data_IF_166317528749
#
_entry.id   IF_166317528749
#
_cell.length_a   1.000
_cell.length_b   1.000
_cell.length_c   1.000
_cell.angle_alpha   90.00
_cell.angle_beta   90.00
_cell.angle_gamma   90.00
#
_symmetry.space_group_name_H-M   'P 1'
#
loop_
_entity.id
_entity.type
_entity.pdbx_description
1 polymer ?
#
# COMPACT_ATOMS: atom_id res chain seq x y z
N UNK A 1 4.87 -6.67 -24.41
CA UNK A 1 5.16 -5.63 -23.37
C UNK A 1 3.58 -5.29 -22.77
N UNK A 2 3.19 -5.74 -21.74
CA UNK A 2 2.22 -4.82 -21.12
C UNK A 2 2.65 -4.62 -20.17
N UNK A 3 3.47 -3.35 -19.57
CA UNK A 3 3.46 -2.70 -18.44
C UNK A 3 1.96 -2.47 -17.42
N UNK A 4 2.54 -3.01 -16.50
CA UNK A 4 1.09 -2.18 -15.17
C UNK A 4 1.88 -1.18 -15.23
N UNK A 5 0.29 -0.18 -15.36
CA UNK A 5 0.95 1.53 -15.45
C UNK A 5 0.40 1.15 -13.55
N UNK A 6 1.44 1.33 -12.67
CA UNK A 6 1.54 2.61 -11.27
C UNK A 6 1.13 3.13 -11.43
N UNK A 7 -0.14 3.74 -11.05
CA UNK A 7 -0.24 5.40 -11.05
C UNK A 7 -0.77 6.14 -9.58
N UNK A 8 -0.33 6.84 -8.84
CA UNK A 8 -0.77 7.07 -7.87
C UNK A 8 -2.18 7.80 -7.95
N UNK A 9 -3.11 7.49 -7.30
CA UNK A 9 -4.83 7.70 -7.47
C UNK A 9 -5.06 8.91 -6.92
N UNK A 10 -4.73 10.57 -7.44
CA UNK A 10 -5.27 11.24 -6.79
C UNK A 10 -6.59 11.36 -5.58
N UNK A 11 -6.44 11.66 -4.57
CA UNK A 11 -8.15 11.69 -4.10
C UNK A 11 -9.43 12.92 -4.79
N UNK A 12 -10.13 12.38 -5.31
CA UNK A 12 -11.03 13.08 -6.19
C UNK A 12 -11.07 14.88 -5.51
N UNK A 13 -10.99 15.85 -6.42
CA UNK A 13 -11.66 17.32 -6.28
C UNK A 13 -10.96 18.25 -4.53
N UNK A 14 -10.26 18.80 -4.97
CA UNK A 14 -9.73 19.47 -3.28
C UNK A 14 -11.47 20.32 -2.92
N UNK A 15 -11.70 19.86 -1.93
CA UNK A 15 -12.90 20.60 -0.64
C UNK A 15 -11.44 20.96 0.25
N UNK A 16 -10.93 22.38 -0.35
CA UNK A 16 -9.90 23.20 0.80
C UNK A 16 -9.22 22.16 1.83
N UNK A 17 -8.77 21.35 1.55
CA UNK A 17 -7.90 20.49 2.67
C UNK A 17 -6.86 19.76 1.81
N UNK A 18 -6.06 20.53 0.74
CA UNK A 18 -4.81 19.88 0.18
C UNK A 18 -4.69 18.51 0.81
N UNK A 19 -4.95 17.60 0.04
CA UNK A 19 -4.58 16.18 0.33
C UNK A 19 -3.60 15.56 1.16
N UNK A 20 -3.75 15.66 2.43
CA UNK A 20 -2.73 15.55 3.90
C UNK A 20 -1.21 14.28 3.27
N UNK A 21 -1.91 13.20 2.57
CA UNK A 21 -1.10 12.48 1.70
C UNK A 21 0.30 13.09 1.15
N UNK A 22 -0.28 14.05 0.58
CA UNK A 22 0.49 14.43 -0.21
C UNK A 22 1.94 15.21 0.68
N UNK A 23 1.22 16.56 2.24
CA UNK A 23 2.28 16.38 2.69
C UNK A 23 3.15 15.70 3.76
N UNK A 24 2.39 14.31 3.38
CA UNK A 24 3.80 13.27 4.03
C UNK A 24 4.20 12.47 3.62
N UNK A 25 4.49 12.64 2.25
CA UNK A 25 5.24 11.67 1.16
C UNK A 25 4.56 9.92 1.19
N UNK A 26 3.25 10.23 1.13
CA UNK A 26 2.59 9.13 1.01
C UNK A 26 1.76 8.62 -0.23
N UNK A 27 1.75 7.92 -0.86
CA UNK A 27 1.61 7.19 -2.33
C UNK A 27 0.86 5.90 -2.30
N UNK A 28 -0.34 6.03 -2.87
CA UNK A 28 -1.39 4.95 -3.29
C UNK A 28 -1.61 4.67 -4.32
N UNK A 29 -1.56 3.27 -4.94
CA UNK A 29 -1.94 2.90 -6.15
C UNK A 29 -2.86 1.93 -5.63
N UNK A 30 -3.96 1.31 -6.87
CA UNK A 30 -5.12 0.79 -7.15
C UNK A 30 -4.52 -0.69 -8.00
N UNK A 31 -4.95 -1.97 -7.97
CA UNK A 31 -4.70 -3.02 -9.27
C UNK A 31 -5.81 -3.99 -8.83
N UNK A 32 -6.20 -4.60 -9.97
CA UNK A 32 -7.09 -5.18 -10.45
C UNK A 32 -6.68 -7.02 -10.45
N UNK A 33 -5.49 -7.38 -10.08
CA UNK A 33 -4.71 -8.28 -9.81
C UNK A 33 -4.45 -8.82 -8.36
N UNK A 34 -3.89 -10.10 -8.44
CA UNK A 34 -3.42 -10.80 -6.87
C UNK A 34 -1.76 -9.88 -6.89
N UNK A 35 -1.57 -9.46 -5.43
CA UNK A 35 -0.27 -9.18 -5.33
C UNK A 35 1.04 -10.07 -5.58
N UNK A 36 0.72 -11.64 -5.60
CA UNK A 36 1.60 -12.38 -5.98
C UNK A 36 1.78 -12.52 -7.55
N UNK A 37 0.47 -12.16 -8.06
CA UNK A 37 0.57 -11.84 -9.81
C UNK A 37 1.81 -10.65 -10.12
N UNK A 38 1.30 -9.74 -9.46
CA UNK A 38 2.17 -8.42 -9.77
C UNK A 38 3.50 -8.52 -9.50
N UNK A 39 3.98 -9.27 -8.35
CA UNK A 39 5.40 -9.64 -7.84
C UNK A 39 6.03 -10.76 -9.00
N UNK A 40 5.00 -11.56 -9.83
CA UNK A 40 5.63 -12.97 -10.46
C UNK A 40 6.17 -12.46 -11.87
N UNK A 41 5.71 -10.98 -12.05
CA UNK A 41 5.83 -10.63 -13.57
C UNK A 41 7.40 -10.27 -13.34
N UNK A 42 8.31 -10.97 -13.92
CA UNK A 42 9.70 -10.64 -14.11
C UNK A 42 10.60 -9.85 -12.56
N UNK A 43 11.75 -10.66 -12.80
CA UNK A 43 12.75 -9.74 -11.72
C UNK A 43 12.49 -8.58 -11.30
N UNK A 44 11.81 -7.35 -12.33
CA UNK A 44 11.87 -6.20 -12.15
C UNK A 44 10.48 -5.60 -11.38
N UNK A 45 9.35 -6.34 -10.71
CA UNK A 45 8.35 -5.98 -10.24
C UNK A 45 8.51 -5.38 -8.77
N UNK A 46 9.31 -5.72 -8.18
CA UNK A 46 9.78 -5.50 -6.66
C UNK A 46 10.85 -4.12 -6.37
N UNK A 47 11.72 -3.87 -7.77
CA UNK A 47 12.35 -2.99 -8.50
C UNK A 47 12.01 -1.86 -8.84
N UNK A 48 10.74 -2.12 -9.34
CA UNK A 48 9.76 -1.30 -10.66
C UNK A 48 9.22 -0.35 -9.05
N UNK A 49 8.54 -1.21 -8.16
CA UNK A 49 7.52 -0.22 -6.90
C UNK A 49 9.08 0.45 -6.17
N UNK A 50 9.87 0.15 -6.02
CA UNK A 50 10.90 0.99 -5.63
C UNK A 50 11.72 2.03 -5.97
N UNK A 51 11.26 1.94 -6.99
CA UNK A 51 11.96 3.36 -8.44
C UNK A 51 11.04 3.95 -8.42
N UNK A 52 9.55 3.45 -8.81
CA UNK A 52 8.63 4.58 -8.92
C UNK A 52 8.27 5.50 -7.38
N UNK A 53 8.46 4.60 -6.19
CA UNK A 53 8.43 5.37 -5.10
C UNK A 53 9.53 6.01 -4.80
N UNK A 54 10.94 5.76 -5.45
CA UNK A 54 11.87 6.99 -4.90
C UNK A 54 11.68 7.82 -6.46
N UNK A 55 11.19 7.91 -7.42
CA UNK A 55 11.22 8.55 -8.77
C UNK A 55 9.82 9.62 -8.08
N UNK A 56 8.99 9.29 -7.53
CA UNK A 56 7.84 10.10 -6.83
C UNK A 56 7.96 10.70 -5.72
N UNK A 57 9.27 10.51 -5.18
CA UNK A 57 9.99 10.65 -3.90
C UNK A 57 8.80 10.71 -2.58
N UNK A 58 8.28 9.34 -2.50
CA UNK A 58 7.45 9.15 -1.71
C UNK A 58 7.85 8.32 -0.51
N UNK A 59 7.91 8.53 1.02
CA UNK A 59 8.39 8.10 2.56
C UNK A 59 7.64 6.49 2.28
N UNK A 60 6.52 6.39 1.68
CA UNK A 60 5.94 4.90 1.93
C UNK A 60 4.97 5.38 0.78
N UNK A 61 4.50 3.93 0.05
CA UNK A 61 4.01 3.50 -1.05
C UNK A 61 3.08 2.34 -0.97
N UNK A 62 2.17 2.19 -0.61
CA UNK A 62 0.74 1.38 -0.79
C UNK A 62 -0.10 0.86 -2.55
N UNK A 63 0.03 -0.33 -2.51
CA UNK A 63 -0.47 -0.64 -3.81
C UNK A 63 -1.91 -1.57 -3.14
N UNK A 64 -2.87 -1.23 -3.39
CA UNK A 64 -4.20 -1.88 -3.15
C UNK A 64 -4.77 -2.88 -3.91
N UNK A 65 -4.78 -4.07 -3.93
CA UNK A 65 -5.49 -4.81 -4.88
C UNK A 65 -6.83 -5.73 -4.53
N UNK A 66 -7.55 -5.29 -5.90
CA UNK A 66 -8.93 -6.05 -5.31
C UNK A 66 -9.13 -7.01 -6.60
N UNK A 67 -9.15 -8.56 -6.31
CA UNK A 67 -9.57 -9.28 -7.40
C UNK A 67 -10.40 -10.48 -7.16
N UNK A 68 -11.20 -10.93 -7.92
CA UNK A 68 -11.55 -12.70 -7.57
C UNK A 68 -10.54 -13.20 -7.48
N UNK A 69 -10.82 -14.81 -6.47
CA UNK A 69 -10.04 -15.71 -6.96
C UNK A 69 -10.34 -16.78 -7.85
N UNK A 70 -10.23 -18.01 -7.86
CA UNK A 70 -10.76 -18.83 -8.92
C UNK A 70 -11.45 -19.05 -8.33
N UNK A 71 -12.33 -19.17 -7.24
CA UNK A 71 -13.62 -19.49 -6.76
C UNK A 71 -14.57 -18.70 -6.55
N UNK A 72 -14.63 -17.55 -6.91
CA UNK A 72 -15.03 -15.97 -7.53
C UNK A 72 -15.51 -15.27 -5.89
N UNK A 73 -14.43 -15.39 -5.14
CA UNK A 73 -14.60 -15.21 -3.81
C UNK A 73 -13.92 -13.59 -3.86
N UNK A 74 -14.33 -12.45 -3.52
CA UNK A 74 -13.63 -11.36 -3.72
C UNK A 74 -12.83 -10.85 -2.75
N UNK A 75 -11.28 -10.74 -2.97
CA UNK A 75 -10.30 -10.78 -2.20
C UNK A 75 -9.31 -9.36 -2.50
N UNK A 76 -8.81 -8.54 -1.24
CA UNK A 76 -8.29 -7.57 -1.03
C UNK A 76 -6.78 -7.64 -0.11
N UNK A 77 -5.86 -7.26 -0.97
CA UNK A 77 -4.53 -7.41 -0.18
C UNK A 77 -4.19 -5.50 -0.08
N UNK A 78 -2.70 -6.04 0.23
CA UNK A 78 -2.19 -4.61 0.44
C UNK A 78 -0.82 -5.09 0.12
N UNK A 79 0.26 -4.47 -0.44
CA UNK A 79 1.68 -4.35 -0.81
C UNK A 79 2.16 -3.08 -0.08
N UNK A 80 2.69 -3.21 0.57
CA UNK A 80 3.18 -1.86 1.47
C UNK A 80 4.93 -2.09 0.80
N UNK A 81 5.42 -0.44 0.84
CA UNK A 81 7.05 -0.35 0.58
C UNK A 81 7.46 0.98 1.18
N UNK A 82 8.23 0.89 2.38
CA UNK A 82 8.44 1.96 2.94
C UNK A 82 10.36 2.61 2.74
N UNK A 83 10.53 3.73 3.11
CA UNK A 83 11.64 4.32 2.38
C UNK A 83 12.93 3.76 3.46
N UNK A 84 12.45 3.29 4.43
CA UNK A 84 13.48 2.46 5.72
C UNK A 84 12.63 1.39 6.35
N UNK A 85 13.79 0.41 7.13
CA UNK A 85 12.96 -0.73 7.73
C UNK A 85 12.24 0.03 9.12
N UNK A 86 13.39 0.99 9.33
CA UNK A 86 12.39 1.80 10.92
C UNK A 86 10.79 2.19 10.58
N UNK A 87 11.05 3.21 9.25
CA UNK A 87 9.08 3.58 9.25
C UNK A 87 8.57 2.42 8.59
N UNK A 88 8.79 1.17 8.23
CA UNK A 88 8.25 -0.06 8.15
C UNK A 88 7.64 -0.64 9.70
N UNK A 89 8.58 -0.73 10.65
CA UNK A 89 8.30 -0.48 11.86
C UNK A 89 7.46 -0.39 12.53
N UNK A 90 7.40 1.19 12.01
CA UNK A 90 6.76 2.04 13.04
C UNK A 90 5.09 1.78 12.50
N UNK A 91 4.90 1.76 11.20
CA UNK A 91 3.87 1.34 10.40
C UNK A 91 3.04 -0.03 11.20
N UNK A 92 3.46 -1.09 10.97
CA UNK A 92 3.11 -2.32 11.82
C UNK A 92 2.92 -2.28 13.11
N UNK A 93 3.77 -1.28 13.91
CA UNK A 93 3.03 -0.83 15.25
C UNK A 93 1.99 -0.14 14.78
N UNK A 94 1.86 0.56 14.38
CA UNK A 94 0.46 1.37 13.76
C UNK A 94 -0.67 0.39 13.74
N UNK A 95 -0.43 -0.17 12.73
CA UNK A 95 -1.48 -1.28 12.30
C UNK A 95 -1.86 -2.04 13.53
N UNK A 96 -0.77 -2.54 14.38
CA UNK A 96 -1.13 -3.59 15.53
C UNK A 96 -2.13 -2.54 16.48
N UNK A 97 -1.85 -1.65 16.51
CA UNK A 97 -2.42 -1.01 17.92
C UNK A 97 -3.74 -0.58 16.80
N UNK A 98 -4.36 -0.56 15.43
CA UNK A 98 -5.57 -0.52 14.95
C UNK A 98 -5.80 -1.84 14.13
N UNK A 99 -5.85 -2.41 14.72
CA UNK A 99 -6.15 -4.17 14.20
C UNK A 99 -7.52 -4.44 14.17
N UNK A 100 -8.50 -3.48 14.84
CA UNK A 100 -9.86 -3.47 15.28
C UNK A 100 -10.09 -3.01 13.72
N UNK A 101 -9.19 -1.96 13.39
CA UNK A 101 -9.93 -1.41 12.03
C UNK A 101 -9.47 -2.05 10.99
N UNK A 102 -8.21 -2.51 10.86
CA UNK A 102 -7.36 -2.90 10.05
C UNK A 102 -7.17 -4.55 10.16
N UNK A 103 -8.16 -5.19 10.35
CA UNK A 103 -7.32 -6.54 10.52
C UNK A 103 -6.65 -7.17 9.55
N UNK A 104 -5.26 -7.30 9.58
CA UNK A 104 -4.49 -8.20 8.63
C UNK A 104 -3.48 -9.21 8.79
N UNK A 105 -3.73 -9.88 7.84
CA UNK A 105 -2.90 -11.24 7.89
C UNK A 105 -2.15 -11.15 6.84
N UNK A 106 -1.04 -11.85 7.16
CA UNK A 106 0.40 -11.59 6.50
C UNK A 106 0.44 -12.51 5.04
N UNK A 107 0.82 -11.81 4.21
CA UNK A 107 0.96 -13.03 3.09
C UNK A 107 2.48 -12.52 2.96
N UNK A 108 2.78 -14.59 2.83
CA UNK A 108 4.17 -14.33 2.36
C UNK A 108 4.80 -14.70 1.23
N UNK A 109 5.52 -13.29 0.54
CA UNK A 109 5.81 -13.40 -0.66
C UNK A 109 7.34 -13.42 -0.99
N UNK A 110 8.02 -14.63 -1.79
CA UNK A 110 9.40 -14.57 -1.38
C UNK A 110 9.42 -13.30 -2.31
N UNK A 111 10.95 -12.90 -2.04
CA UNK A 111 11.70 -11.75 -2.82
C UNK A 111 11.17 -10.52 -1.69
N UNK A 112 10.70 -10.68 -1.38
CA UNK A 112 10.43 -8.92 -0.31
C UNK A 112 11.84 -8.39 0.89
N UNK A 113 11.76 -7.01 0.21
CA UNK A 113 13.16 -7.04 1.53
C UNK A 113 12.27 -6.61 2.64
N UNK A 114 13.17 -6.24 3.58
CA UNK A 114 12.85 -5.67 4.87
C UNK A 114 11.87 -4.89 5.21
N UNK A 115 12.23 -3.86 4.04
CA UNK A 115 11.50 -2.79 3.34
C UNK A 115 9.76 -2.85 3.46
N UNK A 116 9.89 -4.01 2.31
CA UNK A 116 8.56 -4.29 2.14
C UNK A 116 7.58 -4.93 2.65
N UNK A 117 6.53 -5.62 2.83
CA UNK A 117 5.37 -6.19 3.56
C UNK A 117 4.24 -6.30 2.64
N UNK A 118 3.93 -7.60 2.32
CA UNK A 118 2.02 -8.10 1.83
C UNK A 118 1.22 -8.55 3.09
N UNK A 119 -0.03 -8.41 2.68
CA UNK A 119 -1.04 -8.74 4.01
C UNK A 119 -2.60 -9.00 2.78
N UNK A 120 -3.24 -9.72 3.18
CA UNK A 120 -4.78 -9.93 3.11
C UNK A 120 -5.41 -8.59 4.02
N UNK A 121 -6.27 -8.32 3.25
CA UNK A 121 -6.95 -7.32 4.26
C UNK A 121 -8.06 -7.16 4.26
N UNK A 122 -9.34 -7.01 5.00
CA UNK A 122 -10.74 -7.62 5.23
C UNK A 122 -11.38 -7.21 3.61
N UNK A 123 -12.14 -7.66 3.06
CA UNK A 123 -13.19 -8.08 1.82
C UNK A 123 -13.73 -6.32 1.78
N UNK A 124 -13.90 -5.61 3.13
CA UNK A 124 -15.01 -4.31 3.11
C UNK A 124 -13.98 -3.21 3.65
N UNK A 125 -12.80 -3.41 3.81
CA UNK A 125 -11.83 -2.31 4.21
C UNK A 125 -11.88 -1.34 2.74
N UNK A 126 -12.59 -0.50 2.76
CA UNK A 126 -12.55 0.52 2.05
C UNK A 126 -11.12 1.22 1.18
N UNK A 127 -11.26 1.49 0.20
CA UNK A 127 -9.82 2.28 0.61
C UNK A 127 -10.03 3.90 0.98
N UNK A 128 -10.58 4.71 1.04
CA UNK A 128 -11.27 5.66 2.13
C UNK A 128 -10.52 5.13 3.67
N UNK A 129 -11.09 3.85 3.83
CA UNK A 129 -10.35 3.39 5.30
C UNK A 129 -8.83 3.23 5.54
N UNK A 130 -8.28 2.92 4.69
CA UNK A 130 -6.95 3.04 4.36
C UNK A 130 -6.12 4.38 3.88
N UNK A 131 -6.65 5.00 3.58
CA UNK A 131 -6.06 6.51 3.25
C UNK A 131 -6.29 7.51 4.76
N UNK A 132 -7.43 7.22 5.66
CA UNK A 132 -7.62 8.11 6.51
C UNK A 132 -6.67 7.69 7.76
N UNK A 133 -6.44 5.76 7.72
CA UNK A 133 -5.25 5.38 8.33
C UNK A 133 -4.33 5.65 8.65
N UNK A 134 -3.39 5.94 7.12
CA UNK A 134 -2.17 6.41 6.94
C UNK A 134 -2.20 8.11 6.78
N UNK A 135 -3.26 8.91 6.61
CA UNK A 135 -3.37 10.37 7.24
C UNK A 135 -3.14 10.48 9.29
N UNK A 136 -4.06 9.37 9.60
CA UNK A 136 -3.73 9.41 11.08
C UNK A 136 -2.34 9.07 11.40
N UNK A 137 -1.26 8.28 10.63
CA UNK A 137 -0.44 7.14 10.54
C UNK A 137 0.75 9.24 10.56
N UNK A 138 0.65 9.69 9.15
CA UNK A 138 1.35 10.45 8.87
C UNK A 138 1.37 11.93 9.64
N UNK A 139 0.09 11.88 10.33
CA UNK A 139 -0.26 13.00 11.83
C UNK A 139 0.74 12.89 13.03
N UNK A 140 0.90 11.54 13.52
CA UNK A 140 1.50 10.56 14.43
C UNK A 140 3.15 11.81 14.36
N UNK A 141 3.30 11.93 13.44
CA UNK A 141 5.26 11.73 12.86
C UNK A 141 5.00 13.43 13.50
N UNK A 142 4.35 14.20 13.10
CA UNK A 142 4.15 15.82 12.94
C UNK A 142 3.97 16.27 14.77
N UNK A 143 4.60 15.61 15.76
CA UNK A 143 4.54 15.59 17.16
C UNK A 143 5.78 15.68 18.01
#
# INVERSE_FOLDING_TARGET
>A
MHSIDLQIVEPGKPDNTGSRLMVSHVGMSSIGISIGRLLAHENTSTQEIVHFQQFEKLRLFMVVSGYYDTEKNFKREILVSAESIELMKNLLHFFNSNASQLPLKVLHQPGLGDEMRAFEIGKFTSRKTIERLLEEFGGMSKR
#
